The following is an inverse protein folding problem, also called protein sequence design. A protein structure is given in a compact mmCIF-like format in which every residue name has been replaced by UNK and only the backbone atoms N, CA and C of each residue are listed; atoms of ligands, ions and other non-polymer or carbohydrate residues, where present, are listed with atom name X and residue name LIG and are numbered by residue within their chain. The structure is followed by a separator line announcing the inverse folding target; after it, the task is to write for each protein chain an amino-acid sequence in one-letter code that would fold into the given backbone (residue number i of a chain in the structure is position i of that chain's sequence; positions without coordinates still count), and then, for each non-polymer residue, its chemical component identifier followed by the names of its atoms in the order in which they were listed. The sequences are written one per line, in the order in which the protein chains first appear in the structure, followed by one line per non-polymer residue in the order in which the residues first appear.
data_IF_081611645162
#
_entry.id   IF_081611645162
#
_cell.length_a   1.000
_cell.length_b   1.000
_cell.length_c   1.000
_cell.angle_alpha   90.00
_cell.angle_beta   90.00
_cell.angle_gamma   90.00
#
_symmetry.space_group_name_H-M   'P 1'
#
loop_
_entity.id
_entity.type
_entity.pdbx_description
1 polymer ?
#
# COMPACT_ATOMS: atom_id res chain seq x y z
N UNK A 1 5.79 -9.41 -7.27
CA UNK A 1 4.19 -8.38 -7.61
C UNK A 1 4.30 -7.62 -5.90
N UNK A 2 4.44 -6.33 -6.11
CA UNK A 2 4.48 -5.09 -5.01
C UNK A 2 3.06 -5.18 -4.16
N UNK A 3 3.20 -4.26 -2.91
CA UNK A 3 1.84 -4.24 -2.17
C UNK A 3 1.05 -3.24 -2.38
N UNK A 4 0.08 -3.03 -3.28
CA UNK A 4 -0.56 -1.73 -3.31
C UNK A 4 -0.25 -1.09 -4.37
N UNK A 5 -0.25 0.05 -4.13
CA UNK A 5 -0.33 1.42 -4.98
C UNK A 5 1.36 1.83 -5.20
N UNK A 6 1.98 2.04 -5.83
CA UNK A 6 3.70 2.16 -5.75
C UNK A 6 3.91 3.28 -5.32
N UNK A 7 4.42 4.43 -5.07
CA UNK A 7 4.97 5.40 -4.80
C UNK A 7 5.64 5.91 -6.68
N UNK A 8 5.36 6.70 -7.04
CA UNK A 8 5.39 7.79 -8.01
C UNK A 8 7.06 8.09 -8.37
N UNK A 9 7.19 8.54 -6.91
CA UNK A 9 8.33 8.94 -7.11
C UNK A 9 9.69 8.16 -6.06
N UNK A 10 10.88 8.66 -6.56
CA UNK A 10 11.78 7.80 -6.45
C UNK A 10 12.45 6.41 -6.69
N UNK A 11 13.33 5.77 -6.42
CA UNK A 11 14.14 4.68 -6.95
C UNK A 11 13.00 3.36 -6.50
N UNK A 12 12.92 2.55 -8.32
CA UNK A 12 11.43 1.51 -7.75
C UNK A 12 12.96 0.48 -6.64
N UNK A 13 14.28 0.81 -6.89
CA UNK A 13 14.89 -0.89 -5.84
C UNK A 13 14.82 -0.65 -4.88
N UNK A 14 14.71 0.94 -4.32
CA UNK A 14 14.04 1.59 -3.07
C UNK A 14 12.74 1.21 -2.56
N UNK A 15 12.04 1.35 -3.52
CA UNK A 15 10.56 0.87 -2.85
C UNK A 15 10.50 -0.21 -2.82
N UNK A 16 11.10 -1.27 -3.74
CA UNK A 16 10.94 -2.52 -3.48
C UNK A 16 11.68 -3.09 -2.35
N UNK A 17 12.78 -2.58 -1.55
CA UNK A 17 13.21 -2.95 -0.52
C UNK A 17 13.31 -2.94 0.48
N UNK A 18 12.00 -1.95 0.91
CA UNK A 18 11.13 -1.53 2.04
C UNK A 18 9.89 -2.40 1.92
N UNK A 19 9.55 -2.56 0.47
CA UNK A 19 8.60 -3.79 0.56
C UNK A 19 8.64 -5.09 1.04
N UNK A 20 10.00 -5.23 0.60
CA UNK A 20 10.45 -6.97 1.27
C UNK A 20 10.56 -7.27 2.79
N UNK A 21 11.36 -6.02 3.09
CA UNK A 21 11.33 -5.69 4.53
C UNK A 21 10.04 -6.20 5.36
N UNK A 22 9.12 -5.19 5.12
CA UNK A 22 8.19 -5.21 5.46
C UNK A 22 7.17 -6.44 5.61
N UNK A 23 7.22 -7.17 3.95
CA UNK A 23 6.55 -9.20 3.94
C UNK A 23 7.36 -9.85 5.07
N UNK A 24 8.72 -9.67 4.99
CA UNK A 24 9.41 -10.20 6.07
C UNK A 24 9.66 -10.04 7.26
N UNK A 25 9.30 -8.75 7.58
CA UNK A 25 8.71 -8.86 8.88
C UNK A 25 7.21 -9.98 9.13
N UNK A 26 6.51 -9.30 8.36
CA UNK A 26 4.75 -10.24 8.56
C UNK A 26 5.13 -11.56 8.51
N UNK A 27 5.85 -11.91 7.94
CA UNK A 27 5.90 -13.27 7.54
C UNK A 27 6.45 -14.12 8.75
N UNK A 28 8.03 -13.33 9.05
CA UNK A 28 8.26 -13.57 10.52
C UNK A 28 7.07 -13.65 11.77
N UNK A 29 6.61 -13.09 12.11
CA UNK A 29 5.15 -12.81 13.11
C UNK A 29 4.42 -13.61 12.85
N UNK A 30 4.20 -14.05 11.61
CA UNK A 30 2.59 -15.27 11.57
C UNK A 30 3.47 -16.77 11.67
N UNK A 31 5.08 -17.04 11.55
CA UNK A 31 5.23 -18.15 11.89
C UNK A 31 5.65 -18.13 13.31
N UNK A 32 5.64 -16.77 14.37
CA UNK A 32 6.07 -16.68 15.71
C UNK A 32 4.80 -16.70 16.23
N UNK A 33 3.69 -16.22 15.93
CA UNK A 33 2.21 -16.10 16.61
C UNK A 33 1.65 -17.29 15.94
N UNK A 34 1.85 -18.52 14.88
CA UNK A 34 1.02 -19.29 14.80
C UNK A 34 -0.09 -18.65 13.84
N UNK A 35 0.44 -17.65 13.09
CA UNK A 35 -1.14 -17.00 12.22
C UNK A 35 -0.93 -17.64 10.59
N UNK A 36 -2.30 -17.87 10.60
CA UNK A 36 -2.46 -18.60 9.30
C UNK A 36 -2.95 -17.44 7.97
N UNK A 37 -3.46 -16.33 8.19
CA UNK A 37 -3.68 -15.46 7.52
C UNK A 37 -3.34 -14.41 7.91
N UNK A 38 -2.79 -13.40 6.95
CA UNK A 38 -3.14 -11.84 7.17
C UNK A 38 -4.23 -10.90 6.16
N UNK A 39 -5.41 -10.17 6.97
CA UNK A 39 -5.72 -9.30 5.68
C UNK A 39 -6.05 -8.09 6.49
N UNK A 40 -6.15 -6.81 5.65
CA UNK A 40 -6.02 -5.12 5.83
C UNK A 40 -7.68 -5.22 6.73
N UNK A 41 -7.06 -4.59 7.48
CA UNK A 41 -8.76 -4.15 8.21
C UNK A 41 -9.40 -3.25 7.30
N UNK A 42 -10.57 -3.74 7.40
CA UNK A 42 -11.44 -3.45 6.37
C UNK A 42 -11.42 -1.28 6.14
N UNK A 43 -12.27 -0.66 7.65
CA UNK A 43 -12.22 0.81 8.23
C UNK A 43 -10.89 1.08 7.69
N UNK A 44 -9.81 0.65 7.99
CA UNK A 44 -8.01 1.15 7.74
C UNK A 44 -8.06 1.43 5.98
N UNK A 45 -8.42 0.15 5.32
CA UNK A 45 -8.19 -0.05 4.42
C UNK A 45 -9.22 1.40 3.38
N UNK A 46 -10.22 1.41 3.91
CA UNK A 46 -11.31 2.17 3.13
C UNK A 46 -10.76 3.97 3.19
N UNK A 47 -10.59 3.99 4.60
CA UNK A 47 -9.76 5.50 5.34
C UNK A 47 -8.44 5.47 3.96
N UNK A 48 -7.89 4.95 3.89
CA UNK A 48 -6.25 5.10 3.63
C UNK A 48 -6.54 5.58 1.69
N UNK A 49 -7.16 4.31 1.81
CA UNK A 49 -7.40 4.27 -0.05
C UNK A 49 -8.53 5.93 -0.53
N UNK A 50 -9.49 6.44 0.31
CA UNK A 50 -9.52 7.55 0.42
C UNK A 50 -9.05 8.82 0.66
N UNK A 51 -7.99 8.50 1.22
CA UNK A 51 -6.79 9.69 1.50
C UNK A 51 -5.83 9.88 0.09
N UNK A 52 -5.44 8.12 -0.25
CA UNK A 52 -4.58 8.37 -1.27
C UNK A 52 -5.30 9.19 -2.71
N UNK A 53 -6.52 8.72 -2.62
CA UNK A 53 -7.63 9.45 -4.05
C UNK A 53 -7.54 10.68 -3.55
N UNK A 54 -8.41 11.11 -2.90
CA UNK A 54 -8.10 12.77 -2.54
C UNK A 54 -6.54 13.30 -2.69
N UNK A 55 -5.59 13.34 -2.57
CA UNK A 55 -4.23 13.48 -2.86
C UNK A 55 -3.78 12.92 -4.41
N UNK A 56 -4.17 11.91 -4.79
CA UNK A 56 -4.42 12.18 -6.28
C UNK A 56 -5.09 13.07 -7.33
N UNK A 57 -6.46 13.26 -6.78
CA UNK A 57 -7.41 13.90 -7.59
C UNK A 57 -7.00 15.39 -7.82
N UNK A 58 -5.62 15.76 -7.24
CA UNK A 58 -5.11 16.92 -7.39
C UNK A 58 -3.84 17.39 -7.93
N UNK A 59 -3.32 15.99 -8.45
CA UNK A 59 -2.24 15.34 -8.91
C UNK A 59 -2.30 15.44 -10.99
N UNK A 60 -1.27 15.39 -11.73
CA UNK A 60 -1.15 15.69 -12.64
C UNK A 60 -1.45 14.40 -13.80
N UNK A 61 -1.35 13.22 -12.52
CA UNK A 61 -1.53 11.63 -12.91
C UNK A 61 -3.11 12.18 -13.12
N UNK A 62 -3.75 12.83 -12.96
CA UNK A 62 -5.65 12.91 -12.69
C UNK A 62 -5.84 13.16 -14.42
N UNK A 63 -4.65 13.77 -15.18
CA UNK A 63 -5.43 14.23 -16.49
C UNK A 63 -6.38 13.42 -16.59
N UNK A 64 -7.71 14.15 -17.66
CA UNK A 64 -8.18 12.90 -18.40
C UNK A 64 -7.71 13.27 -19.70
N UNK A 65 -6.81 13.81 -20.13
CA UNK A 65 -6.60 13.89 -21.47
C UNK A 65 -6.45 12.25 -22.32
N UNK A 66 -5.67 11.68 -21.29
CA UNK A 66 -5.01 10.10 -22.52
C UNK A 66 -5.73 9.10 -21.69
N UNK A 67 -5.86 8.04 -21.85
CA UNK A 67 -6.15 6.82 -21.23
C UNK A 67 -5.07 6.55 -21.11
N UNK A 68 -4.46 5.51 -19.94
CA UNK A 68 -3.87 5.15 -19.35
C UNK A 68 -3.49 3.91 -18.67
N UNK A 69 -2.78 2.93 -18.77
CA UNK A 69 -2.85 1.56 -17.72
C UNK A 69 -2.98 1.90 -16.60
N UNK A 70 -2.63 3.32 -15.75
CA UNK A 70 -3.26 3.29 -14.57
C UNK A 70 -4.42 3.47 -13.56
N UNK A 71 -5.16 3.64 -14.77
CA UNK A 71 -6.84 3.91 -14.34
C UNK A 71 -7.11 2.38 -14.92
N UNK A 72 -7.79 2.17 -14.09
CA UNK A 72 -8.91 1.14 -14.34
C UNK A 72 -9.94 1.35 -15.80
N UNK A 73 -9.34 0.19 -16.53
CA UNK A 73 -10.16 0.67 -17.73
C UNK A 73 -9.59 1.09 -18.44
N UNK A 74 -8.56 2.01 -18.48
CA UNK A 74 -7.76 3.23 -18.80
C UNK A 74 -8.84 4.49 -18.83
N UNK A 75 -9.59 4.15 -18.16
CA UNK A 75 -10.07 5.82 -17.73
C UNK A 75 -11.03 5.57 -16.75
N UNK A 76 -11.27 4.95 -15.67
CA UNK A 76 -11.58 4.56 -14.71
C UNK A 76 -10.75 5.44 -13.14
N UNK A 77 -11.50 5.13 -12.46
CA UNK A 77 -10.14 5.51 -11.31
C UNK A 77 -8.68 5.60 -11.11
N UNK A 78 -7.90 5.84 -10.69
CA UNK A 78 -6.10 6.26 -10.70
C UNK A 78 -6.18 4.36 -9.40
N UNK A 79 -5.18 3.50 -9.93
CA UNK A 79 -5.05 2.04 -8.69
C UNK A 79 -3.95 1.75 -8.61
N UNK A 80 -2.51 2.28 -9.43
CA UNK A 80 -1.82 1.76 -8.93
C UNK A 80 -0.91 2.96 -8.86
N UNK A 81 -0.69 3.99 -9.35
CA UNK A 81 0.20 5.19 -8.48
C UNK A 81 -0.38 5.59 -6.65
N UNK A 82 0.52 5.72 -5.63
CA UNK A 82 0.47 5.82 -4.95
C UNK A 82 1.30 7.42 -4.70
N UNK A 83 0.60 8.58 -4.41
CA UNK A 83 1.23 10.09 -5.03
C UNK A 83 2.06 10.60 -3.74
N UNK A 84 2.18 9.54 -1.99
CA UNK A 84 3.18 10.04 -1.49
C UNK A 84 4.47 9.96 -1.95
N UNK A 85 5.25 10.57 -1.53
CA UNK A 85 6.46 10.63 -1.94
C UNK A 85 7.38 9.26 -0.77
N UNK A 86 8.75 9.02 -1.53
CA UNK A 86 9.40 8.21 -0.79
C UNK A 86 9.77 8.20 0.86
N UNK A 87 9.61 9.17 1.21
CA UNK A 87 9.71 9.59 2.46
C UNK A 87 8.85 9.19 3.16
N UNK A 88 7.70 9.55 2.69
CA UNK A 88 6.28 9.12 2.84
C UNK A 88 5.97 8.08 3.34
N UNK A 89 6.14 7.34 2.22
CA UNK A 89 5.97 5.77 1.76
C UNK A 89 6.89 5.07 3.22
N UNK A 90 8.03 5.43 3.08
CA UNK A 90 9.18 4.84 4.12
C UNK A 90 8.46 4.84 5.87
N UNK A 91 7.52 5.82 5.69
CA UNK A 91 7.22 5.36 7.37
C UNK A 91 7.59 4.35 7.96
N UNK A 92 7.84 3.95 8.70
CA UNK A 92 7.76 2.66 9.88
C UNK A 92 6.25 2.15 10.07
N UNK A 93 6.02 0.86 9.66
CA UNK A 93 4.67 0.86 10.41
C UNK A 93 4.72 0.73 11.79
N UNK A 94 3.51 0.99 12.34
CA UNK A 94 3.95 1.30 13.86
C UNK A 94 4.25 -0.40 14.14
N UNK A 95 4.87 0.16 15.05
CA UNK A 95 5.61 -0.86 15.79
C UNK A 95 5.25 -2.89 16.24
N UNK A 96 5.18 -3.36 17.36
CA UNK A 96 4.39 -4.68 17.71
C UNK A 96 3.14 -4.91 17.17
N UNK A 97 2.41 -4.17 16.98
CA UNK A 97 1.34 -4.10 16.81
C UNK A 97 0.50 -4.35 15.47
N UNK A 98 1.50 -4.33 14.31
CA UNK A 98 0.84 -4.05 13.17
C UNK A 98 -0.67 -5.44 13.07
N UNK A 99 -0.52 -6.45 13.50
CA UNK A 99 -1.39 -7.39 13.07
C UNK A 99 -2.68 -6.95 13.69
N UNK A 100 -2.66 -5.61 14.72
CA UNK A 100 -3.97 -5.73 16.40
C UNK A 100 -4.19 -4.55 14.97
N UNK A 101 -3.27 -3.27 14.61
CA UNK A 101 -3.67 -2.06 14.45
C UNK A 101 -4.16 -1.79 12.58
N UNK A 102 -3.90 -2.78 11.79
CA UNK A 102 -3.92 -2.43 10.30
C UNK A 102 -4.30 -3.91 9.54
N UNK A 103 -3.87 -5.04 10.45
CA UNK A 103 -4.84 -6.40 9.84
C UNK A 103 -5.73 -7.53 10.74
N UNK A 104 -6.79 -7.84 9.86
CA UNK A 104 -7.27 -8.90 10.72
C UNK A 104 -6.08 -10.35 11.10
N UNK A 105 -5.78 -10.59 12.19
CA UNK A 105 -5.34 -12.01 11.97
C UNK A 105 -5.97 -13.33 12.33
N UNK A 106 -5.93 -14.26 11.49
CA UNK A 106 -6.71 -15.22 11.84
C UNK A 106 -5.51 -16.92 11.96
N UNK A 107 -5.67 -16.90 13.28
CA UNK A 107 -5.22 -18.22 13.81
C UNK A 107 -4.88 -19.45 12.70
N UNK A 108 -4.29 -20.45 12.99
CA UNK A 108 -4.56 -21.85 12.15
C UNK A 108 -5.07 -23.31 13.04
#
# INVERSE_FOLDING_TARGET
MTLGPNAIAGSWGYTIGNQTTVIARLIKEMLDFGIGSLQPDRSYFDAHNAEIQEKLDGSTMNSQACSNWWRIGGRGRLSVPNPLDASEFEKPLPGRDVCLTIYVCRTL
#
